data_IF_448396705946
#
_entry.id   IF_448396705946
#
_cell.length_a   1.000
_cell.length_b   1.000
_cell.length_c   1.000
_cell.angle_alpha   90.00
_cell.angle_beta   90.00
_cell.angle_gamma   90.00
#
_symmetry.space_group_name_H-M   'P 1'
#
loop_
_entity.id
_entity.type
_entity.pdbx_description
1 polymer ?
#
# COMPACT_ATOMS: atom_id res chain seq x y z
N UNK A 1 10.80 -18.21 -4.85
CA UNK A 1 10.02 -18.60 -6.09
C UNK A 1 8.42 -18.25 -6.15
N UNK A 2 8.16 -17.57 -7.01
CA UNK A 2 6.42 -17.52 -7.05
C UNK A 2 5.93 -18.78 -7.89
N UNK A 3 6.40 -19.42 -8.49
CA UNK A 3 5.85 -20.58 -8.97
C UNK A 3 4.29 -21.75 -8.34
N UNK A 4 3.09 -22.03 -8.75
CA UNK A 4 2.18 -21.72 -7.83
C UNK A 4 1.83 -20.70 -7.02
N UNK A 5 2.17 -19.92 -6.89
CA UNK A 5 1.34 -18.76 -5.97
C UNK A 5 0.37 -18.32 -6.72
N UNK A 6 -0.40 -17.16 -5.93
CA UNK A 6 -0.85 -16.39 -6.63
C UNK A 6 -1.17 -15.21 -5.67
N UNK A 7 -1.67 -13.63 -6.30
CA UNK A 7 -1.95 -12.86 -6.12
C UNK A 7 -3.18 -12.77 -4.70
N UNK A 8 -2.78 -12.74 -3.16
CA UNK A 8 -3.86 -13.24 -2.56
C UNK A 8 -5.02 -11.86 -2.61
N UNK A 9 -4.60 -10.47 -3.32
CA UNK A 9 -6.29 -9.41 -3.60
C UNK A 9 -6.77 -10.27 -4.54
N UNK A 10 -6.24 -10.29 -5.87
CA UNK A 10 -6.87 -10.36 -7.09
C UNK A 10 -6.43 -12.40 -7.76
N UNK A 11 -6.07 -12.95 -7.13
CA UNK A 11 -5.95 -14.60 -6.89
C UNK A 11 -5.39 -15.14 -8.28
N UNK A 12 -4.72 -14.04 -8.99
CA UNK A 12 -4.02 -14.23 -10.44
C UNK A 12 -2.17 -14.21 -10.18
N UNK A 13 -1.70 -15.62 -10.88
CA UNK A 13 -0.62 -15.16 -10.79
C UNK A 13 -0.29 -13.92 -11.54
N UNK A 14 -1.01 -13.52 -12.89
CA UNK A 14 -0.30 -12.70 -13.87
C UNK A 14 -1.73 -11.33 -14.02
N UNK A 15 -1.40 -10.53 -13.43
CA UNK A 15 -2.29 -9.23 -13.01
C UNK A 15 -3.00 -9.02 -14.88
N UNK A 16 -4.16 -9.21 -15.03
CA UNK A 16 -4.83 -9.03 -16.41
C UNK A 16 -4.43 -8.19 -17.06
N UNK A 17 -4.54 -7.10 -15.93
CA UNK A 17 -4.10 -5.58 -17.47
C UNK A 17 -2.82 -5.13 -17.19
N UNK A 18 -2.25 -5.28 -16.27
CA UNK A 18 -0.39 -4.66 -16.14
C UNK A 18 0.60 -5.67 -17.12
N UNK A 19 -0.14 -6.94 -16.62
CA UNK A 19 0.85 -7.94 -17.16
C UNK A 19 1.65 -8.27 -16.10
N UNK A 20 1.85 -7.68 -15.02
CA UNK A 20 3.17 -7.77 -13.40
C UNK A 20 2.91 -9.13 -12.90
N UNK A 21 3.92 -9.88 -12.48
CA UNK A 21 3.81 -10.98 -11.95
C UNK A 21 3.99 -10.78 -10.33
N UNK A 22 4.61 -11.70 -9.78
CA UNK A 22 3.83 -11.87 -8.26
C UNK A 22 5.26 -11.34 -7.71
N UNK A 23 4.98 -10.01 -6.58
CA UNK A 23 6.23 -10.14 -5.34
C UNK A 23 5.87 -10.38 -4.08
N UNK A 24 7.12 -10.42 -3.13
CA UNK A 24 6.54 -10.60 -1.73
C UNK A 24 7.79 -9.96 -0.76
N UNK A 25 7.08 -8.51 -0.35
CA UNK A 25 8.17 -7.70 0.60
C UNK A 25 7.80 -7.52 1.94
N UNK A 26 7.03 -8.48 2.48
CA UNK A 26 6.89 -8.65 3.51
C UNK A 26 6.93 -9.74 4.35
N UNK A 27 7.08 -10.12 5.84
CA UNK A 27 7.41 -11.04 6.90
C UNK A 27 6.20 -11.99 6.71
N UNK A 28 5.14 -12.53 6.27
CA UNK A 28 4.14 -13.19 5.93
C UNK A 28 4.94 -15.10 5.90
N UNK A 29 4.15 -15.96 5.96
CA UNK A 29 4.96 -17.46 5.58
C UNK A 29 4.14 -18.17 4.86
N UNK A 30 4.49 -19.14 4.27
CA UNK A 30 4.08 -20.12 3.33
C UNK A 30 3.66 -19.43 2.05
N UNK A 31 2.43 -19.86 1.77
CA UNK A 31 1.36 -19.16 0.44
C UNK A 31 1.09 -17.82 0.40
N UNK A 32 1.46 -16.70 1.85
CA UNK A 32 0.75 -15.86 2.09
C UNK A 32 1.70 -14.85 1.57
N UNK A 33 1.17 -13.32 1.41
CA UNK A 33 1.93 -12.13 1.08
C UNK A 33 2.67 -12.04 -0.14
N UNK A 34 2.14 -12.71 -1.45
CA UNK A 34 2.29 -12.77 -2.78
C UNK A 34 1.66 -11.47 -3.04
N UNK A 35 1.52 -10.93 -3.94
CA UNK A 35 0.82 -9.99 -4.65
C UNK A 35 0.79 -9.49 -5.50
N UNK A 36 0.42 -9.23 -6.73
CA UNK A 36 0.78 -7.62 -7.52
C UNK A 36 1.09 -6.78 -6.70
N UNK A 37 2.27 -5.84 -7.34
CA UNK A 37 2.56 -4.60 -6.65
C UNK A 37 1.48 -3.34 -7.29
N UNK A 38 0.68 -3.50 -8.21
CA UNK A 38 -0.41 -2.29 -8.45
C UNK A 38 -1.87 -3.10 -7.47
N UNK A 39 -2.03 -4.56 -7.66
CA UNK A 39 -3.60 -4.70 -6.76
C UNK A 39 -2.71 -3.77 -5.14
N UNK A 40 -1.26 -4.12 -4.53
CA UNK A 40 -1.06 -3.88 -3.30
C UNK A 40 -1.25 -2.15 -3.47
N UNK A 41 -0.86 -1.35 -4.22
CA UNK A 41 -1.24 0.22 -4.45
C UNK A 41 -2.78 0.63 -4.36
N UNK A 42 -3.31 -0.60 -5.04
CA UNK A 42 -4.80 -0.35 -5.20
C UNK A 42 -5.28 0.16 -3.87
N UNK A 43 -5.15 -1.33 -3.42
CA UNK A 43 -5.54 -1.54 -1.83
C UNK A 43 -5.26 -0.12 -0.61
N UNK A 44 -4.07 -0.10 -0.91
CA UNK A 44 -3.35 1.12 0.39
C UNK A 44 -3.70 2.14 -0.26
N UNK A 45 -4.46 2.50 -1.59
CA UNK A 45 -5.08 4.10 -1.31
C UNK A 45 -6.08 3.94 -0.92
N UNK A 46 -7.45 2.48 -1.13
CA UNK A 46 -8.63 2.37 -0.75
C UNK A 46 -8.71 2.68 0.78
N UNK A 47 -7.68 1.67 1.07
CA UNK A 47 -7.60 1.77 2.55
C UNK A 47 -6.92 3.45 2.98
N UNK A 48 -6.36 4.27 2.79
CA UNK A 48 -5.99 5.51 3.43
C UNK A 48 -7.05 6.28 2.69
N UNK A 49 -8.30 6.19 1.66
CA UNK A 49 -9.15 7.32 1.31
C UNK A 49 -9.96 6.95 2.43
N UNK A 50 -10.36 5.80 2.71
CA UNK A 50 -10.99 5.23 3.76
C UNK A 50 -10.93 6.12 5.11
N UNK A 51 -9.45 5.57 5.61
CA UNK A 51 -9.66 6.49 6.43
C UNK A 51 -9.08 7.74 7.16
N UNK A 52 -8.69 8.72 6.05
CA UNK A 52 -9.42 9.76 5.78
C UNK A 52 -10.71 10.69 6.09
N UNK A 53 -11.61 9.99 5.21
CA UNK A 53 -13.42 9.99 5.14
C UNK A 53 -13.40 9.73 6.79
N UNK A 54 -13.15 8.55 7.21
CA UNK A 54 -13.27 8.20 8.55
C UNK A 54 -13.17 8.77 9.55
N UNK A 55 -12.07 9.59 9.79
CA UNK A 55 -11.16 10.31 10.84
C UNK A 55 -11.17 11.60 10.96
N UNK A 56 -11.69 11.86 12.27
CA UNK A 56 -11.50 14.19 12.14
C UNK A 56 -10.25 14.09 13.01
N UNK A 57 -9.49 13.33 13.41
CA UNK A 57 -8.31 13.57 14.21
C UNK A 57 -6.89 13.51 13.38
N UNK A 58 -5.90 14.32 13.98
CA UNK A 58 -4.59 14.85 13.20
C UNK A 58 -3.84 13.16 13.28
N UNK A 59 -4.20 12.46 14.22
CA UNK A 59 -3.30 11.03 14.89
C UNK A 59 -3.85 10.40 13.76
N UNK A 60 -5.16 10.08 13.24
CA UNK A 60 -5.74 9.38 12.47
C UNK A 60 -5.06 9.38 10.95
N UNK A 61 -4.82 11.18 10.50
CA UNK A 61 -5.05 11.61 9.38
C UNK A 61 -3.50 10.89 9.24
N UNK A 62 -2.48 10.89 10.48
CA UNK A 62 -0.84 10.78 10.17
C UNK A 62 -0.85 9.76 10.09
N UNK A 63 -1.33 8.84 10.40
CA UNK A 63 -1.56 7.37 10.64
C UNK A 63 -2.00 6.86 8.89
N UNK A 64 -2.55 7.05 8.71
CA UNK A 64 -3.52 6.64 7.27
C UNK A 64 -2.49 6.28 6.34
N UNK A 65 -1.23 7.38 5.83
CA UNK A 65 -0.37 6.48 5.25
C UNK A 65 0.65 5.17 6.09
N UNK A 66 0.34 4.75 6.91
CA UNK A 66 0.64 3.72 7.29
C UNK A 66 0.49 2.23 6.42
N UNK A 67 -0.74 2.75 5.70
CA UNK A 67 -1.60 1.40 4.72
C UNK A 67 -0.52 1.33 3.33
N UNK A 68 0.15 2.33 3.13
CA UNK A 68 1.33 2.19 2.21
C UNK A 68 2.90 1.87 2.53
N UNK A 69 2.91 1.44 3.68
CA UNK A 69 3.96 0.68 4.49
C UNK A 69 3.84 -0.20 5.17
N UNK A 70 2.57 -0.96 5.32
CA UNK A 70 2.64 -2.12 6.42
C UNK A 70 1.97 -3.11 5.75
N UNK A 71 2.29 -4.46 5.89
CA UNK A 71 0.82 -5.51 5.29
C UNK A 71 0.11 -5.41 5.87
N UNK A 72 -1.43 -5.69 5.13
CA UNK A 72 -2.35 -6.06 5.94
C UNK A 72 -2.69 -6.86 6.33
N UNK A 73 -1.79 -8.07 6.20
CA UNK A 73 -1.75 -9.40 6.65
C UNK A 73 -0.72 -10.21 7.79
N UNK A 74 0.26 -9.11 8.11
CA UNK A 74 1.55 -9.54 8.83
C UNK A 74 1.62 -8.26 9.93
N UNK A 75 1.27 -6.94 9.24
CA UNK A 75 1.22 -5.72 10.05
C UNK A 75 2.51 -5.53 10.00
N UNK A 76 3.89 -5.89 9.83
CA UNK A 76 5.24 -5.38 9.23
C UNK A 76 5.12 -5.04 8.03
N UNK A 77 6.32 -3.85 8.41
CA UNK A 77 6.77 -3.20 7.75
C UNK A 77 7.38 -3.69 5.93
N UNK A 78 7.01 -3.21 4.76
CA UNK A 78 7.52 -3.87 3.82
C UNK A 78 8.63 -3.49 3.25
N UNK A 79 9.25 -4.20 3.00
CA UNK A 79 10.75 -4.40 2.71
C UNK A 79 11.47 -4.32 1.23
N UNK A 80 12.98 -3.97 0.78
CA UNK A 80 13.15 -4.44 -0.18
C UNK A 80 12.62 -3.31 -1.42
N UNK A 81 12.84 -4.18 -2.67
CA UNK A 81 12.26 -3.12 -4.13
C UNK A 81 10.65 -2.90 -3.56
N UNK A 82 9.90 -3.66 -2.82
CA UNK A 82 8.37 -3.61 -2.89
C UNK A 82 8.06 -2.34 -2.10
N UNK A 83 9.06 -1.95 -0.76
CA UNK A 83 8.64 -0.26 -0.20
C UNK A 83 8.65 0.76 -1.29
N UNK A 84 9.82 0.32 -2.28
CA UNK A 84 10.50 1.97 -3.12
C UNK A 84 9.35 1.38 -4.13
N UNK A 85 9.10 0.56 -4.79
CA UNK A 85 7.72 1.08 -5.71
C UNK A 85 6.54 1.07 -4.84
N UNK A 86 6.18 0.91 -3.31
CA UNK A 86 5.06 1.46 -3.19
C UNK A 86 4.90 2.87 -2.63
N UNK A 87 6.18 3.21 -2.38
CA UNK A 87 6.84 5.02 -2.07
C UNK A 87 6.30 5.29 -3.67
N UNK A 88 6.80 5.12 -4.30
CA UNK A 88 6.62 5.49 -5.91
C UNK A 88 5.19 5.44 -6.04
N UNK A 89 4.76 4.34 -5.99
CA UNK A 89 3.14 4.78 -6.16
C UNK A 89 2.34 5.27 -5.42
N UNK A 90 2.74 5.81 -4.35
CA UNK A 90 2.28 6.33 -2.84
C UNK A 90 2.30 7.86 -3.56
N UNK A 91 3.36 8.61 -4.12
CA UNK A 91 4.02 9.60 -4.47
C UNK A 91 3.04 9.83 -5.73
N UNK A 92 2.73 9.09 -6.75
CA UNK A 92 2.22 9.14 -7.78
C UNK A 92 0.78 9.64 -7.43
N UNK A 93 0.32 8.80 -6.77
CA UNK A 93 -1.30 8.78 -6.41
C UNK A 93 -1.63 10.00 -5.76
N UNK A 94 -0.85 10.79 -5.00
CA UNK A 94 -0.85 12.03 -4.21
C UNK A 94 -0.34 13.11 -4.39
N UNK A 95 0.33 13.15 -5.94
CA UNK A 95 1.11 14.12 -6.48
C UNK A 95 0.16 15.42 -6.57
N UNK A 96 0.50 16.51 -6.40
CA UNK A 96 -0.18 17.56 -6.92
C UNK A 96 -1.41 17.79 -5.48
N UNK A 97 -1.49 17.41 -4.87
CA UNK A 97 -2.50 17.23 -3.48
C UNK A 97 -2.16 18.76 -3.14
N UNK A 98 -2.88 19.54 -2.30
CA UNK A 98 -1.81 20.47 -1.86
C UNK A 98 -1.64 20.56 -0.50
N UNK A 99 -0.47 19.92 -0.17
CA UNK A 99 -0.21 20.14 1.47
C UNK A 99 -1.73 20.80 2.54
N UNK A 100 -1.94 19.65 2.92
CA UNK A 100 -3.24 20.51 4.34
C UNK A 100 -1.80 21.15 4.88
N UNK A 101 -1.54 22.74 5.27
CA UNK A 101 -1.00 23.04 5.95
C UNK A 101 -2.10 23.13 6.94
N UNK A 102 -1.55 22.00 8.05
CA UNK A 102 -2.49 22.50 9.56
C UNK A 102 -1.14 22.85 10.27
N UNK A 103 0.07 23.27 9.77
CA UNK A 103 1.31 23.36 10.86
C UNK A 103 1.01 25.01 10.67
N UNK A 104 0.82 25.70 9.85
CA UNK A 104 0.48 27.35 9.70
C UNK A 104 -0.64 27.73 11.01
N UNK A 105 -1.43 27.43 11.34
CA UNK A 105 -2.59 27.61 12.28
C UNK A 105 -2.19 28.11 13.92
N UNK A 106 -0.77 27.61 13.81
CA UNK A 106 -1.00 27.68 15.64
C UNK A 106 0.94 28.09 15.48
N UNK A 107 1.43 28.89 14.35
CA UNK A 107 2.42 30.07 14.37
C UNK A 107 2.23 31.36 14.70
#
# INVERSE_FOLDING_TARGET
DTKGQTCYICTQALHWKTKEGLVRGCACRGTAGFVHVSCLAEQAKILCDEAEENNLDIKAKNERFRRWQECSLCEQTYHGGVKCALGWACWKTYLGRPETDEILLFA
#
